data_IF_937870102624
#
_entry.id   IF_937870102624
#
_cell.length_a   1.000
_cell.length_b   1.000
_cell.length_c   1.000
_cell.angle_alpha   90.00
_cell.angle_beta   90.00
_cell.angle_gamma   90.00
#
_symmetry.space_group_name_H-M   'P 1'
#
loop_
_entity.id
_entity.type
_entity.pdbx_description
1 polymer ?
#
# COMPACT_ATOMS: atom_id res chain seq x y z
N UNK A 1 -8.36 0.94 -24.50
CA UNK A 1 -8.97 1.57 -23.69
C UNK A 1 -10.58 1.27 -23.04
N UNK A 2 -10.46 0.53 -21.31
CA UNK A 2 -11.87 0.43 -21.02
C UNK A 2 -12.56 1.25 -20.71
N UNK A 3 -14.13 1.14 -19.94
CA UNK A 3 -14.46 2.32 -19.55
C UNK A 3 -14.54 1.93 -17.96
N UNK A 4 -14.36 3.80 -17.65
CA UNK A 4 -13.47 3.66 -16.07
C UNK A 4 -15.07 4.48 -15.55
N UNK A 5 -14.94 4.80 -14.09
CA UNK A 5 -15.46 5.72 -13.39
C UNK A 5 -14.51 6.45 -12.28
N UNK A 6 -14.61 7.01 -11.99
CA UNK A 6 -13.05 7.37 -11.33
C UNK A 6 -13.58 8.72 -10.15
N UNK A 7 -13.88 8.42 -9.00
CA UNK A 7 -14.10 9.45 -8.00
C UNK A 7 -13.23 8.85 -6.90
N UNK A 8 -12.32 10.26 -6.55
CA UNK A 8 -11.79 9.99 -4.89
C UNK A 8 -12.17 11.20 -4.00
N UNK A 9 -12.73 10.97 -2.98
CA UNK A 9 -13.25 12.19 -2.21
C UNK A 9 -12.01 12.76 -1.21
N UNK A 10 -10.99 11.80 -0.82
CA UNK A 10 -10.09 11.94 0.21
C UNK A 10 -9.48 13.71 -0.32
N UNK A 11 -9.89 14.50 1.01
CA UNK A 11 -9.01 15.71 1.06
C UNK A 11 -7.94 15.53 1.72
N UNK A 12 -6.39 16.07 0.80
CA UNK A 12 -5.31 15.97 1.14
C UNK A 12 -4.88 17.52 1.69
N UNK A 13 -4.61 17.52 2.57
CA UNK A 13 -3.98 18.63 3.40
C UNK A 13 -2.17 18.07 3.43
N UNK A 14 -1.36 18.74 2.30
CA UNK A 14 0.08 18.67 2.19
C UNK A 14 0.71 19.48 2.32
N UNK A 15 1.82 19.46 3.33
CA UNK A 15 3.03 20.05 3.37
C UNK A 15 3.77 20.46 4.71
N UNK A 16 4.75 21.17 5.23
CA UNK A 16 5.25 21.36 6.19
C UNK A 16 3.94 22.55 7.38
N UNK A 17 3.11 22.17 8.45
CA UNK A 17 2.53 22.46 9.07
C UNK A 17 1.06 22.09 8.85
N UNK A 18 0.66 20.97 8.04
CA UNK A 18 -0.48 20.57 7.33
C UNK A 18 -0.83 20.07 8.61
N UNK A 19 -0.61 19.53 9.95
CA UNK A 19 -1.31 18.75 11.08
C UNK A 19 -2.08 20.27 11.84
N UNK A 20 -1.66 21.60 11.56
CA UNK A 20 -2.47 22.33 12.25
C UNK A 20 -3.77 22.53 11.57
N UNK A 21 -3.95 22.31 10.49
CA UNK A 21 -5.67 21.86 9.82
C UNK A 21 -6.50 20.78 10.76
N UNK A 22 -6.08 20.20 11.71
CA UNK A 22 -6.68 19.37 11.96
C UNK A 22 -7.64 19.59 13.14
N UNK A 23 -7.99 20.86 13.81
CA UNK A 23 -8.85 20.83 14.22
C UNK A 23 -10.12 21.52 13.10
N UNK A 24 -9.96 21.82 12.95
CA UNK A 24 -10.85 22.80 11.54
C UNK A 24 -11.42 21.21 10.64
N UNK A 25 -10.75 20.33 10.38
CA UNK A 25 -11.23 19.31 9.85
C UNK A 25 -11.75 18.57 10.53
N UNK A 26 -11.75 17.97 11.74
CA UNK A 26 -12.34 17.66 12.69
C UNK A 26 -14.02 18.23 12.54
N UNK A 27 -13.82 19.60 13.23
CA UNK A 27 -15.20 20.44 13.22
C UNK A 27 -15.93 20.01 11.65
N UNK A 28 -15.44 20.17 10.53
CA UNK A 28 -16.25 20.18 9.38
C UNK A 28 -16.69 18.65 9.09
N UNK A 29 -15.96 17.69 9.72
CA UNK A 29 -16.37 16.57 9.96
C UNK A 29 -18.11 16.34 11.13
N UNK A 30 -17.92 17.17 11.87
CA UNK A 30 -18.80 17.62 12.82
C UNK A 30 -18.32 16.08 14.14
N UNK A 31 -17.47 16.11 14.05
CA UNK A 31 -16.99 14.98 15.13
C UNK A 31 -17.58 15.32 16.63
N UNK A 32 -18.13 13.78 16.87
CA UNK A 32 -18.42 14.24 18.83
C UNK A 32 -17.77 13.50 19.62
N UNK A 33 -17.42 12.21 18.98
CA UNK A 33 -16.62 11.20 19.90
C UNK A 33 -15.65 10.58 18.97
N UNK A 34 -14.25 10.40 18.97
CA UNK A 34 -13.10 9.82 18.20
C UNK A 34 -12.62 8.97 19.28
N UNK A 35 -12.01 7.95 18.11
CA UNK A 35 -11.27 6.56 18.14
C UNK A 35 -9.93 7.45 17.57
N UNK A 36 -8.62 7.61 18.17
CA UNK A 36 -7.82 7.35 17.87
C UNK A 36 -6.54 6.19 17.58
N UNK A 37 -6.17 5.82 16.68
CA UNK A 37 -5.56 4.27 16.08
C UNK A 37 -4.10 4.81 15.50
N UNK A 38 -3.14 4.34 16.50
CA UNK A 38 -1.51 4.44 15.81
C UNK A 38 -0.80 3.41 16.18
N UNK A 39 0.60 3.55 16.07
CA UNK A 39 1.49 2.19 16.20
C UNK A 39 2.47 2.94 17.26
N UNK A 40 2.70 2.75 18.26
CA UNK A 40 3.78 3.02 19.20
C UNK A 40 3.57 4.96 19.89
N UNK A 41 5.07 5.01 20.30
CA UNK A 41 4.84 6.48 21.21
C UNK A 41 5.35 7.46 20.17
N UNK A 42 5.93 7.21 18.75
CA UNK A 42 6.58 7.93 18.12
C UNK A 42 5.67 9.24 17.75
N UNK A 43 4.50 9.16 17.77
CA UNK A 43 4.00 10.62 17.22
C UNK A 43 3.73 11.48 18.74
N UNK A 44 3.74 11.00 19.75
CA UNK A 44 4.28 11.59 20.76
C UNK A 44 5.53 12.62 20.16
N UNK A 45 6.92 12.01 20.17
CA UNK A 45 8.42 12.70 19.72
C UNK A 45 8.40 13.44 18.54
N UNK A 46 7.09 13.56 17.36
CA UNK A 46 6.96 14.17 16.79
C UNK A 46 5.91 15.22 16.99
N UNK A 47 4.60 15.33 17.98
CA UNK A 47 3.85 16.52 18.78
C UNK A 47 2.88 16.52 17.96
N UNK A 48 2.70 15.16 16.99
CA UNK A 48 1.34 14.98 17.02
C UNK A 48 0.37 15.03 17.94
N UNK A 49 0.96 14.03 18.36
CA UNK A 49 -0.15 13.84 19.78
C UNK A 49 -0.94 14.97 20.47
N UNK A 50 0.05 15.63 20.88
CA UNK A 50 -0.24 17.15 21.52
C UNK A 50 -1.12 18.13 20.27
N UNK A 51 -0.95 18.10 19.06
CA UNK A 51 -1.95 18.37 18.14
C UNK A 51 -3.88 17.62 18.04
N UNK A 52 -3.18 16.82 18.23
CA UNK A 52 -4.56 16.06 18.26
C UNK A 52 -5.55 16.28 19.41
N UNK A 53 -4.58 16.25 21.07
CA UNK A 53 -5.35 16.53 22.41
C UNK A 53 -5.67 17.62 22.10
N UNK A 54 -4.91 19.02 21.54
CA UNK A 54 -5.40 20.39 21.51
C UNK A 54 -6.64 20.41 20.74
N UNK A 55 -6.48 19.56 19.57
CA UNK A 55 -7.90 20.09 18.67
C UNK A 55 -9.28 19.45 19.51
N UNK A 56 -9.00 18.24 20.25
CA UNK A 56 -10.11 17.44 20.89
C UNK A 56 -10.44 18.43 22.12
N UNK A 57 -9.39 18.93 22.92
CA UNK A 57 -9.93 19.62 24.12
C UNK A 57 -10.78 20.78 23.51
N UNK A 58 -10.03 21.28 22.70
CA UNK A 58 -10.54 22.76 22.06
C UNK A 58 -12.42 22.77 21.22
N UNK A 59 -12.44 21.63 20.91
CA UNK A 59 -13.83 21.02 20.26
C UNK A 59 -15.20 20.31 20.96
N UNK A 60 -14.39 20.15 22.62
CA UNK A 60 -14.98 19.14 23.20
C UNK A 60 -15.33 17.84 22.86
N UNK A 61 -14.55 17.68 22.20
CA UNK A 61 -14.66 15.59 21.54
C UNK A 61 -14.67 14.86 22.49
N UNK A 62 -15.53 13.75 22.79
CA UNK A 62 -14.91 12.49 23.59
C UNK A 62 -13.73 11.85 22.52
N UNK A 63 -12.62 11.23 23.97
CA UNK A 63 -11.25 11.10 23.10
C UNK A 63 -11.16 9.27 23.51
N UNK A 64 -10.85 8.48 23.19
CA UNK A 64 -10.36 7.31 23.22
C UNK A 64 -9.44 7.09 21.89
N UNK A 65 -8.55 5.93 22.39
CA UNK A 65 -7.16 5.39 21.86
C UNK A 65 -6.57 4.45 21.87
N UNK A 66 -5.94 3.89 20.94
CA UNK A 66 -5.17 3.04 21.49
C UNK A 66 -3.85 2.74 20.02
N UNK A 67 -2.50 2.31 20.65
CA UNK A 67 -1.13 2.54 20.79
C UNK A 67 -0.72 1.18 19.65
N UNK A 68 -1.37 0.10 19.85
CA UNK A 68 -0.70 -0.97 19.72
C UNK A 68 -0.99 -1.77 18.20
N UNK A 69 -1.46 -0.58 17.44
CA UNK A 69 -0.76 -1.34 15.78
C UNK A 69 0.90 -1.69 15.88
N UNK A 70 0.32 -3.16 15.05
CA UNK A 70 1.95 -3.54 14.81
C UNK A 70 1.71 -3.77 12.87
N UNK A 71 2.85 -4.31 12.49
CA UNK A 71 3.18 -4.47 10.92
C UNK A 71 2.37 -5.59 10.76
N UNK A 72 1.36 -5.74 9.84
CA UNK A 72 0.30 -6.80 9.27
C UNK A 72 -0.48 -6.84 10.43
N UNK A 73 -1.57 -5.64 10.38
CA UNK A 73 -2.46 -5.49 11.59
C UNK A 73 -3.64 -7.06 11.29
N UNK A 74 -3.79 -7.14 12.58
CA UNK A 74 -5.00 -8.38 12.84
C UNK A 74 -6.14 -7.86 13.14
N UNK A 75 -7.20 -8.78 12.85
CA UNK A 75 -7.75 -8.92 12.78
C UNK A 75 -8.92 -8.78 14.51
N UNK A 76 -7.83 -9.55 15.64
CA UNK A 76 -8.27 -9.42 17.02
C UNK A 76 -8.25 -8.03 17.26
N UNK A 77 -7.09 -7.21 17.36
CA UNK A 77 -6.95 -5.85 17.54
C UNK A 77 -8.24 -4.96 16.71
N UNK A 78 -8.55 -5.15 15.43
CA UNK A 78 -9.91 -4.75 14.91
C UNK A 78 -11.07 -5.29 15.97
N UNK A 79 -11.35 -6.07 16.59
CA UNK A 79 -12.27 -6.88 16.83
C UNK A 79 -12.47 -5.78 18.47
N UNK A 80 -11.28 -5.92 19.61
CA UNK A 80 -11.10 -5.43 20.17
C UNK A 80 -11.60 -4.02 20.47
N UNK A 81 -11.09 -2.89 19.06
CA UNK A 81 -11.54 -1.68 18.81
C UNK A 81 -12.81 -1.50 18.48
N UNK A 82 -13.11 -2.25 18.05
CA UNK A 82 -14.66 -1.81 17.13
C UNK A 82 -15.44 -2.14 18.77
N UNK A 83 -15.54 -2.87 19.53
CA UNK A 83 -16.56 -3.27 21.10
C UNK A 83 -15.98 -1.85 21.91
N UNK A 84 -14.55 -1.30 21.91
CA UNK A 84 -14.50 -0.12 22.36
C UNK A 84 -15.30 0.94 21.93
N UNK A 85 -15.18 1.18 20.36
CA UNK A 85 -15.75 2.39 19.39
C UNK A 85 -17.46 1.58 19.83
N UNK A 86 -18.07 0.76 19.87
CA UNK A 86 -19.27 0.59 20.01
C UNK A 86 -19.77 1.11 21.47
N UNK A 87 -19.45 0.74 22.25
CA UNK A 87 -19.23 0.93 23.80
C UNK A 87 -19.22 2.70 23.98
N UNK A 88 -18.42 3.10 23.48
CA UNK A 88 -18.05 4.25 23.34
C UNK A 88 -18.81 5.73 22.46
N UNK A 89 -19.73 5.11 21.73
CA UNK A 89 -20.89 5.56 20.30
C UNK A 89 -19.76 6.38 20.25
N UNK A 90 -18.46 6.03 19.51
CA UNK A 90 -17.65 6.41 18.31
C UNK A 90 -18.31 6.60 17.14
N UNK A 91 -17.77 7.94 16.48
CA UNK A 91 -18.66 8.29 15.57
C UNK A 91 -17.59 8.66 14.25
N UNK A 92 -16.12 9.01 14.81
CA UNK A 92 -14.65 8.83 13.85
C UNK A 92 -13.70 7.94 13.84
N UNK A 93 -12.77 7.49 12.93
CA UNK A 93 -11.71 6.99 13.52
C UNK A 93 -10.83 8.20 12.83
N UNK A 94 -9.53 8.34 13.54
CA UNK A 94 -8.29 8.93 12.98
C UNK A 94 -7.44 8.13 12.82
N UNK A 95 -6.96 7.41 12.13
CA UNK A 95 -5.28 6.82 12.50
C UNK A 95 -4.09 7.65 12.36
N UNK A 96 -3.13 7.51 12.42
CA UNK A 96 -1.53 8.58 12.67
C UNK A 96 -0.88 6.89 12.50
N UNK A 97 -0.15 7.29 11.39
CA UNK A 97 1.02 5.79 11.25
C UNK A 97 0.87 5.85 9.46
N UNK A 98 1.92 4.76 9.21
CA UNK A 98 1.83 3.97 7.89
C UNK A 98 0.48 3.31 7.76
N UNK A 99 0.05 2.36 6.23
CA UNK A 99 -0.97 1.41 5.78
C UNK A 99 -1.18 0.81 7.29
N UNK A 100 -0.43 -0.11 7.92
CA UNK A 100 -1.51 -0.74 8.82
C UNK A 100 -2.18 0.21 9.87
N UNK A 101 -2.03 1.29 10.34
CA UNK A 101 -2.84 1.92 11.29
C UNK A 101 -4.02 2.41 10.37
N UNK A 102 -3.75 2.46 9.17
CA UNK A 102 -4.61 3.06 8.56
C UNK A 102 -5.97 2.19 8.61
N UNK A 103 -5.23 1.14 7.69
CA UNK A 103 -6.26 -0.02 7.30
C UNK A 103 -6.79 -0.93 8.48
N UNK A 104 -5.97 -0.42 10.00
CA UNK A 104 -6.92 -1.04 11.23
C UNK A 104 -7.82 -0.14 11.35
N UNK A 105 -7.69 1.21 10.84
CA UNK A 105 -8.61 2.56 11.39
C UNK A 105 -10.38 2.26 10.51
N UNK A 106 -9.51 2.06 8.90
CA UNK A 106 -10.45 1.77 7.80
C UNK A 106 -11.62 0.14 8.37
N UNK A 107 -10.86 -0.61 9.05
CA UNK A 107 -11.92 -2.18 9.46
C UNK A 107 -12.79 -1.82 11.07
N UNK A 108 -11.84 -1.12 11.66
CA UNK A 108 -12.64 -0.26 12.83
C UNK A 108 -13.61 0.59 12.27
N UNK A 109 -13.62 1.18 11.28
CA UNK A 109 -15.21 2.13 10.32
C UNK A 109 -16.01 1.32 10.09
N UNK A 110 -15.77 0.55 9.41
CA UNK A 110 -16.75 -0.58 9.24
C UNK A 110 -16.82 -1.64 10.00
N UNK A 111 -16.42 -2.22 11.33
CA UNK A 111 -16.93 -3.08 11.93
C UNK A 111 -17.88 -2.31 13.14
N UNK A 112 -17.60 -1.12 13.80
CA UNK A 112 -18.58 -0.48 14.53
C UNK A 112 -20.40 -0.43 14.29
N UNK A 113 -20.37 0.14 13.05
CA UNK A 113 -21.84 0.24 12.45
C UNK A 113 -22.44 -1.08 12.48
N UNK A 114 -21.64 -2.42 12.04
CA UNK A 114 -22.09 -3.46 11.52
C UNK A 114 -22.53 -4.50 12.83
N UNK A 115 -23.42 -5.66 12.85
CA UNK A 115 -23.76 -5.72 13.71
C UNK A 115 -23.37 -7.43 14.03
N UNK A 116 -22.74 -7.82 12.37
CA UNK A 116 -21.58 -9.01 12.63
C UNK A 116 -20.36 -8.72 12.54
N UNK A 117 -19.58 -9.86 12.71
CA UNK A 117 -18.10 -9.95 12.96
C UNK A 117 -17.35 -9.37 11.66
N UNK A 118 -16.59 -7.91 11.99
CA UNK A 118 -15.70 -7.24 10.81
C UNK A 118 -15.05 -8.22 9.73
N UNK A 119 -13.89 -9.38 10.41
CA UNK A 119 -13.87 -10.30 9.30
C UNK A 119 -14.63 -11.07 8.17
N UNK A 120 -15.92 -10.99 8.42
CA UNK A 120 -16.73 -11.30 7.01
C UNK A 120 -16.57 -10.23 6.11
N UNK A 121 -16.54 -9.04 5.97
CA UNK A 121 -15.92 -7.89 4.90
C UNK A 121 -14.95 -8.58 4.23
N UNK A 122 -13.77 -8.92 4.89
CA UNK A 122 -12.54 -9.18 4.45
C UNK A 122 -12.66 -10.67 3.87
N UNK A 123 -13.32 -11.62 4.41
CA UNK A 123 -13.33 -13.10 4.07
C UNK A 123 -14.83 -13.60 2.84
N UNK A 124 -15.73 -12.91 3.51
CA UNK A 124 -17.28 -13.27 2.68
C UNK A 124 -17.47 -12.15 1.69
N UNK A 125 -17.14 -10.83 1.37
CA UNK A 125 -17.32 -9.78 0.45
C UNK A 125 -18.64 -9.29 1.14
N UNK A 126 -18.70 -9.28 2.47
CA UNK A 126 -20.03 -8.54 2.64
C UNK A 126 -20.06 -7.19 2.21
N UNK A 127 -20.87 -6.45 1.89
CA UNK A 127 -20.79 -5.22 2.02
C UNK A 127 -21.61 -4.14 2.58
N UNK A 128 -21.13 -3.35 2.94
CA UNK A 128 -21.04 -2.71 4.40
C UNK A 128 -22.79 -1.10 4.39
N UNK A 129 -23.66 -1.71 4.86
CA UNK A 129 -24.81 -0.69 4.79
C UNK A 129 -24.03 0.65 5.16
N UNK A 130 -23.01 0.66 6.10
CA UNK A 130 -22.82 1.94 6.65
C UNK A 130 -21.28 1.87 7.10
N UNK A 131 -20.28 3.01 6.41
CA UNK A 131 -18.95 3.09 7.29
C UNK A 131 -18.77 4.52 7.86
N UNK A 132 -18.16 4.82 9.44
CA UNK A 132 -17.77 5.75 9.70
C UNK A 132 -16.80 6.49 8.84
N UNK A 133 -16.79 7.71 9.05
CA UNK A 133 -15.76 8.75 8.58
C UNK A 133 -14.29 8.45 9.01
N UNK A 134 -13.40 8.47 8.76
CA UNK A 134 -12.48 8.10 8.85
C UNK A 134 -10.92 9.28 8.43
N UNK A 135 -10.45 9.86 9.21
CA UNK A 135 -9.30 10.90 9.16
C UNK A 135 -8.03 10.37 9.18
N UNK A 136 -7.05 10.74 8.38
CA UNK A 136 -5.50 10.05 8.53
C UNK A 136 -4.14 11.20 8.52
N UNK A 137 -3.72 10.76 9.51
CA UNK A 137 -2.46 11.84 9.43
C UNK A 137 -1.19 10.74 9.09
N UNK A 138 -0.46 10.90 8.03
CA UNK A 138 0.31 10.01 7.07
C UNK A 138 1.64 10.44 8.02
N UNK A 139 2.34 8.86 8.52
CA UNK A 139 4.02 9.44 8.86
C UNK A 139 4.70 8.45 8.28
N UNK A 140 4.67 7.75 7.23
CA UNK A 140 5.12 6.88 5.87
C UNK A 140 4.96 7.62 4.56
N UNK A 141 5.66 6.45 3.80
CA UNK A 141 5.11 7.14 2.65
C UNK A 141 5.70 5.39 1.77
N UNK A 142 4.10 4.66 1.88
CA UNK A 142 4.45 3.67 1.22
C UNK A 142 3.26 2.82 0.39
N UNK A 143 2.37 2.62 1.12
CA UNK A 143 0.88 2.20 0.79
C UNK A 143 -0.40 2.77 -0.17
N UNK A 144 -0.04 4.19 0.17
CA UNK A 144 -0.77 5.04 -0.25
C UNK A 144 -2.50 5.20 0.54
N UNK A 145 -2.69 4.03 1.61
CA UNK A 145 -3.79 3.96 2.25
C UNK A 145 -4.47 5.05 2.83
N UNK A 146 -4.09 6.41 2.49
CA UNK A 146 -4.62 7.55 2.95
C UNK A 146 -5.40 7.95 2.18
N UNK A 147 -5.42 7.73 1.17
CA UNK A 147 -6.46 7.77 -0.01
C UNK A 147 -6.50 6.46 -1.00
N UNK A 148 -6.67 5.87 -0.63
CA UNK A 148 -7.24 4.66 -1.35
C UNK A 148 -8.46 3.87 -1.01
N UNK A 149 -9.07 2.76 -1.33
CA UNK A 149 -10.51 2.99 -1.13
C UNK A 149 -9.94 1.35 -0.35
N UNK A 150 -9.24 0.53 -0.27
CA UNK A 150 -8.28 -0.65 0.31
C UNK A 150 -8.19 -0.82 1.68
N UNK A 151 -8.30 -1.51 2.12
CA UNK A 151 -7.75 -2.41 3.45
C UNK A 151 -7.55 -3.76 3.53
N UNK A 152 -5.88 -4.14 4.16
CA UNK A 152 -5.29 -5.25 4.22
C UNK A 152 -5.32 -5.71 5.72
N UNK A 153 -6.12 -7.05 6.47
CA UNK A 153 -6.21 -7.38 7.42
C UNK A 153 -5.25 -9.20 7.12
N UNK A 154 -4.60 -9.10 8.52
CA UNK A 154 -4.49 -10.09 8.72
C UNK A 154 -5.25 -11.35 9.83
N UNK A 155 -5.74 -12.26 9.35
CA UNK A 155 -6.12 -13.09 10.80
C UNK A 155 -5.66 -14.55 10.36
N UNK A 156 -4.80 -15.19 11.31
CA UNK A 156 -3.79 -16.17 11.17
C UNK A 156 -3.07 -16.36 9.71
N UNK A 157 -3.18 -17.37 9.02
CA UNK A 157 -2.23 -17.92 7.83
C UNK A 157 -2.82 -16.92 7.37
N UNK A 158 -3.98 -15.93 6.81
CA UNK A 158 -4.47 -15.36 5.87
C UNK A 158 -4.22 -13.69 6.27
N UNK A 159 -4.10 -13.08 4.77
CA UNK A 159 -3.87 -11.84 4.82
C UNK A 159 -4.76 -11.39 3.90
N UNK A 160 -5.88 -10.69 3.66
CA UNK A 160 -7.22 -10.06 2.88
C UNK A 160 -7.38 -9.36 2.69
N UNK A 161 -7.74 -8.23 1.72
CA UNK A 161 -7.87 -7.08 1.14
C UNK A 161 -9.45 -7.23 1.08
N UNK A 162 -9.75 -6.21 1.47
CA UNK A 162 -11.42 -5.50 1.06
C UNK A 162 -11.43 -4.22 0.74
N UNK A 163 -12.12 -3.84 -0.24
CA UNK A 163 -12.56 -2.49 -1.39
C UNK A 163 -13.62 -2.19 -1.51
N UNK A 164 -13.53 -0.89 -0.92
CA UNK A 164 -14.79 0.03 -0.93
C UNK A 164 -14.73 1.80 -0.87
N UNK A 165 -15.23 2.43 -1.99
CA UNK A 165 -14.98 3.77 -1.88
C UNK A 165 -15.49 4.74 -0.45
N UNK A 166 -16.42 3.44 0.26
CA UNK A 166 -16.87 4.31 1.57
C UNK A 166 -16.02 4.26 2.62
N UNK A 167 -15.07 3.52 2.49
CA UNK A 167 -13.66 3.65 3.36
C UNK A 167 -12.68 4.47 2.51
N UNK A 168 -12.71 5.22 1.59
CA UNK A 168 -11.75 6.21 1.56
C UNK A 168 -11.69 7.26 2.37
N UNK A 169 -10.67 7.39 3.25
CA UNK A 169 -10.94 9.05 4.24
C UNK A 169 -11.27 10.12 3.60
N UNK A 170 -12.02 10.69 4.82
CA UNK A 170 -12.15 11.93 4.37
C UNK A 170 -11.19 13.22 4.49
N UNK A 171 -10.22 12.62 4.95
CA UNK A 171 -9.00 13.93 4.57
C UNK A 171 -7.49 13.13 4.98
N UNK A 172 -6.41 12.88 4.19
CA UNK A 172 -5.19 13.03 4.50
C UNK A 172 -4.35 14.59 5.11
N UNK A 173 -4.04 14.27 6.31
CA UNK A 173 -3.11 15.22 6.41
C UNK A 173 -1.52 14.34 6.25
N UNK A 174 -0.41 15.33 5.46
CA UNK A 174 0.57 14.42 4.71
C UNK A 174 1.87 15.75 4.84
N UNK A 175 2.20 15.78 6.52
CA UNK A 175 3.91 16.83 6.86
C UNK A 175 4.95 15.94 6.40
N UNK A 176 6.07 15.98 5.21
CA UNK A 176 7.08 15.22 5.11
C UNK A 176 7.52 15.31 5.99
N UNK A 177 7.74 16.08 6.96
CA UNK A 177 8.50 16.37 8.28
C UNK A 177 8.70 14.88 8.85
N UNK A 178 7.31 15.02 9.28
CA UNK A 178 6.99 13.61 10.07
C UNK A 178 7.97 11.91 9.71
N UNK A 179 8.15 11.79 8.06
CA UNK A 179 9.26 10.64 7.51
C UNK A 179 10.26 10.86 7.82
N UNK A 180 11.45 12.43 8.82
CA UNK A 180 12.27 12.37 8.12
C UNK A 180 13.17 11.62 9.24
N UNK A 181 12.43 11.06 10.45
CA UNK A 181 12.97 10.02 11.45
C UNK A 181 12.70 8.32 11.01
N UNK A 182 11.89 8.26 9.97
CA UNK A 182 11.94 6.76 9.47
C UNK A 182 13.13 6.44 9.42
N UNK A 183 13.66 4.95 10.21
CA UNK A 183 14.74 4.27 9.51
C UNK A 183 14.90 3.83 8.32
N UNK A 184 15.92 4.04 7.74
CA UNK A 184 16.37 3.79 6.13
C UNK A 184 16.02 2.79 5.53
N UNK A 185 15.99 1.06 6.24
CA UNK A 185 15.03 0.24 5.81
C UNK A 185 14.00 0.62 5.45
N UNK A 186 12.95 1.17 6.45
CA UNK A 186 11.63 1.63 6.67
C UNK A 186 11.39 2.28 5.17
N UNK A 187 12.20 3.28 4.95
CA UNK A 187 12.04 4.87 3.98
C UNK A 187 12.07 3.86 2.31
N UNK A 188 12.67 2.66 2.38
CA UNK A 188 13.25 1.82 1.24
C UNK A 188 12.64 1.08 1.26
N UNK A 189 12.07 0.27 1.80
CA UNK A 189 10.63 -0.70 1.95
C UNK A 189 9.62 -0.34 1.22
N UNK A 190 8.94 1.64 1.72
CA UNK A 190 8.52 2.40 1.16
C UNK A 190 8.43 2.38 0.09
N UNK A 191 9.70 3.20 -0.78
CA UNK A 191 10.02 3.65 -2.12
C UNK A 191 9.91 1.89 -3.02
N UNK A 192 10.09 0.69 -2.52
CA UNK A 192 9.39 -0.47 -3.14
C UNK A 192 8.14 -0.44 -3.18
N UNK A 193 7.52 -0.56 -2.02
CA UNK A 193 6.07 -0.41 -1.89
C UNK A 193 5.44 0.56 -3.53
N UNK A 194 5.37 1.54 -2.96
CA UNK A 194 5.02 2.62 -3.93
C UNK A 194 5.43 2.08 -5.43
N UNK A 195 6.59 1.84 -5.84
CA UNK A 195 7.28 1.33 -7.34
C UNK A 195 6.27 -0.01 -7.62
N UNK A 196 6.19 -1.11 -5.93
CA UNK A 196 5.40 -2.27 -6.79
C UNK A 196 3.38 -1.80 -7.73
N UNK A 197 3.18 -0.59 -6.67
CA UNK A 197 1.62 -0.39 -7.27
C UNK A 197 1.77 0.58 -8.51
N UNK A 198 2.75 1.16 -8.80
CA UNK A 198 2.89 1.76 -9.81
C UNK A 198 3.10 0.50 -11.03
N UNK A 199 4.07 -0.33 -11.02
CA UNK A 199 4.01 -1.22 -11.85
C UNK A 199 2.90 -2.76 -12.20
N UNK A 200 2.24 -2.65 -10.66
CA UNK A 200 1.09 -3.35 -10.84
C UNK A 200 -0.01 -2.99 -11.84
N UNK A 201 -0.41 -1.47 -11.71
CA UNK A 201 -1.39 -0.65 -12.77
C UNK A 201 -0.72 -0.45 -13.67
N UNK A 202 0.58 -0.77 -14.38
CA UNK A 202 1.11 -0.59 -15.82
C UNK A 202 0.95 -1.92 -16.27
N UNK A 203 1.14 -3.30 -15.63
CA UNK A 203 1.10 -4.31 -16.38
C UNK A 203 -0.45 -4.62 -16.55
N UNK A 204 -0.91 -4.47 -17.63
CA UNK A 204 -2.11 -4.56 -18.46
C UNK A 204 -1.97 -4.72 -19.45
N UNK A 205 -3.48 -5.63 -20.10
CA UNK A 205 -3.21 -6.18 -21.54
C UNK A 205 -4.31 -4.98 -22.36
N UNK A 206 -4.38 -3.77 -22.17
CA UNK A 206 -5.06 -2.69 -22.22
C UNK A 206 -4.09 -1.83 -23.50
N UNK A 207 -4.11 -2.21 -24.96
CA UNK A 207 -3.37 -1.49 -25.98
C UNK A 207 -3.90 -0.16 -26.12
N UNK A 208 -4.43 0.48 -25.53
CA UNK A 208 -4.65 2.20 -26.16
C UNK A 208 -4.66 2.49 -24.94
N UNK A 209 -4.11 3.02 -23.91
CA UNK A 209 -4.09 3.65 -22.32
C UNK A 209 -3.17 4.13 -22.61
N UNK A 210 -2.49 5.15 -23.38
CA UNK A 210 -1.30 5.95 -23.83
C UNK A 210 -1.49 6.88 -22.51
N UNK A 211 -2.25 7.59 -22.16
CA UNK A 211 -2.36 8.81 -21.09
C UNK A 211 -2.25 8.02 -19.71
N UNK A 212 -2.21 6.91 -19.65
CA UNK A 212 -2.17 6.33 -18.41
C UNK A 212 -1.15 5.72 -18.15
N UNK A 213 -0.10 4.78 -19.12
CA UNK A 213 0.69 4.77 -19.26
C UNK A 213 2.05 5.70 -19.50
N UNK A 214 2.18 6.87 -20.07
CA UNK A 214 2.45 8.01 -19.63
C UNK A 214 2.63 8.50 -18.37
N UNK A 215 1.52 8.83 -18.02
CA UNK A 215 1.41 8.90 -16.10
C UNK A 215 1.94 7.81 -15.75
N UNK A 216 1.90 6.86 -15.68
CA UNK A 216 2.72 5.75 -14.91
C UNK A 216 4.19 6.09 -14.83
N UNK A 217 4.67 6.00 -16.45
CA UNK A 217 5.88 5.57 -16.23
C UNK A 217 6.65 7.21 -16.28
N UNK A 218 5.90 8.37 -16.04
CA UNK A 218 6.39 9.98 -15.51
C UNK A 218 6.54 9.41 -14.10
N UNK A 219 5.88 8.87 -13.51
CA UNK A 219 5.82 8.36 -11.88
C UNK A 219 6.66 7.64 -11.40
N UNK A 220 6.87 6.75 -12.19
CA UNK A 220 8.10 6.25 -12.11
C UNK A 220 9.42 6.61 -12.49
N UNK A 221 9.73 7.32 -13.18
CA UNK A 221 10.88 8.09 -13.36
C UNK A 221 11.11 9.23 -12.13
N UNK A 222 10.36 9.99 -11.70
CA UNK A 222 10.00 10.82 -10.44
C UNK A 222 10.43 10.13 -9.32
N UNK A 223 9.82 9.02 -9.14
CA UNK A 223 10.64 7.74 -7.84
C UNK A 223 11.75 8.06 -7.69
N UNK A 224 12.19 7.11 -9.24
CA UNK A 224 14.02 6.89 -9.36
C UNK A 224 14.78 8.06 -8.61
N UNK A 225 14.28 9.04 -9.38
CA UNK A 225 15.26 10.29 -8.96
C UNK A 225 15.09 10.50 -7.52
N UNK A 226 13.87 10.84 -6.96
CA UNK A 226 13.70 10.96 -5.49
C UNK A 226 14.28 9.78 -4.81
N UNK A 227 14.42 8.33 -4.97
CA UNK A 227 15.28 7.63 -4.55
C UNK A 227 16.52 7.45 -4.67
N UNK A 228 17.12 8.59 -5.46
CA UNK A 228 18.60 8.49 -4.99
C UNK A 228 18.93 9.64 -4.63
N UNK A 229 18.48 10.96 -4.94
CA UNK A 229 18.36 11.84 -3.58
C UNK A 229 18.04 11.29 -2.17
N UNK A 230 17.36 10.46 -1.75
CA UNK A 230 17.02 9.80 -0.50
C UNK A 230 18.05 8.97 0.31
N UNK A 231 19.00 8.31 -0.91
CA UNK A 231 20.04 7.54 -0.43
C UNK A 231 21.32 8.36 -0.06
N UNK A 232 21.72 9.57 -1.38
CA UNK A 232 22.59 10.46 -0.84
C UNK A 232 22.31 11.26 0.52
N UNK A 233 20.91 11.74 0.36
CA UNK A 233 20.67 12.55 1.62
C UNK A 233 19.61 12.03 2.31
N UNK A 234 19.40 11.00 3.28
CA UNK A 234 17.95 10.77 4.16
C UNK A 234 17.01 11.76 5.02
N UNK A 235 17.59 12.77 4.90
CA UNK A 235 16.71 14.06 5.19
C UNK A 235 16.23 15.16 4.48
N UNK A 236 16.30 14.94 3.46
CA UNK A 236 15.97 15.87 1.95
C UNK A 236 14.28 15.70 2.39
N UNK A 237 13.91 16.84 3.12
CA UNK A 237 12.74 16.83 2.90
C UNK A 237 11.89 16.92 1.80
N UNK A 238 12.06 17.23 0.65
CA UNK A 238 11.67 17.70 -0.39
C UNK A 238 11.40 16.28 -1.44
N UNK A 239 12.53 15.61 -0.98
CA UNK A 239 12.70 14.06 -1.72
C UNK A 239 11.12 13.12 -0.89
N UNK A 240 11.44 13.58 -0.07
CA UNK A 240 10.69 12.95 1.34
C UNK A 240 9.13 13.40 0.85
N UNK A 241 8.50 14.62 0.20
CA UNK A 241 7.41 14.99 0.37
C UNK A 241 7.30 14.55 -1.09
N UNK A 242 8.25 14.28 -1.86
CA UNK A 242 7.74 13.63 -3.35
C UNK A 242 7.33 12.21 -3.62
N UNK A 243 7.99 11.38 -2.84
CA UNK A 243 7.67 9.90 -2.60
C UNK A 243 6.37 10.00 -1.96
N UNK A 244 6.08 10.54 -0.23
CA UNK A 244 4.90 10.68 0.15
C UNK A 244 4.11 11.20 -1.04
N UNK A 245 3.41 11.70 -1.48
CA UNK A 245 2.57 12.46 -2.80
C UNK A 245 2.71 11.41 -3.48
N UNK A 246 3.36 10.75 -4.32
CA UNK A 246 3.35 9.64 -4.95
C UNK A 246 2.76 7.83 -4.75
N UNK A 247 3.07 7.73 -3.11
CA UNK A 247 2.71 7.27 -2.72
C UNK A 247 0.57 7.18 -2.81
N UNK A 248 0.59 8.54 -2.73
CA UNK A 248 -0.98 8.86 -3.02
C UNK A 248 -1.43 8.28 -4.24
N UNK A 249 -0.71 9.25 -5.05
CA UNK A 249 -1.16 8.75 -6.49
C UNK A 249 -0.70 7.49 -6.88
N UNK A 250 -0.06 6.91 -6.31
CA UNK A 250 0.26 5.37 -7.08
C UNK A 250 -1.04 4.04 -6.31
N UNK A 251 -1.76 4.89 -5.57
CA UNK A 251 -2.52 3.77 -4.94
C UNK A 251 -4.30 4.71 -4.74
N UNK A 252 -4.13 5.67 -5.32
CA UNK A 252 -5.83 6.06 -5.61
C UNK A 252 -6.62 5.79 -6.18
N UNK A 253 -6.37 4.66 -6.98
CA UNK A 253 -7.28 4.54 -8.24
C UNK A 253 -7.22 5.04 -9.62
N UNK A 254 -6.63 6.55 -9.51
CA UNK A 254 -6.30 7.83 -10.73
C UNK A 254 -5.62 6.51 -11.47
N UNK A 255 -4.63 5.94 -11.44
CA UNK A 255 -3.89 5.15 -12.51
C UNK A 255 -4.37 3.82 -13.26
N UNK A 256 -5.64 3.60 -12.55
CA UNK A 256 -6.38 2.47 -12.98
C UNK A 256 -7.44 2.70 -14.10
N UNK A 257 -7.50 4.22 -14.27
CA UNK A 257 -7.94 5.02 -15.28
C UNK A 257 -8.15 4.29 -16.69
N UNK A 258 -8.87 3.37 -17.46
CA UNK A 258 -9.12 3.11 -18.65
C UNK A 258 -8.64 1.89 -18.59
N UNK A 259 -8.20 1.10 -17.75
CA UNK A 259 -6.97 -0.53 -17.55
C UNK A 259 -7.78 -1.19 -16.81
N UNK A 260 -7.40 -2.61 -16.46
CA UNK A 260 -7.10 -3.47 -15.33
C UNK A 260 -5.95 -3.94 -14.93
N UNK A 261 -5.76 -3.27 -13.24
CA UNK A 261 -4.24 -3.70 -12.77
C UNK A 261 -3.99 -5.18 -12.80
N UNK A 262 -2.98 -5.72 -12.57
CA UNK A 262 -2.28 -7.08 -12.41
C UNK A 262 -2.47 -7.55 -11.26
N UNK A 263 -2.46 -7.07 -10.11
CA UNK A 263 -2.14 -7.87 -8.56
C UNK A 263 -1.67 -8.88 -8.36
N UNK A 264 -0.99 -9.38 -9.25
CA UNK A 264 -0.59 -11.14 -9.13
C UNK A 264 0.69 -11.07 -8.50
N UNK A 265 1.26 -10.31 -8.63
CA UNK A 265 2.97 -10.53 -6.96
C UNK A 265 2.23 -9.90 -5.71
N UNK A 266 1.41 -8.93 -5.91
CA UNK A 266 0.97 -8.52 -4.34
C UNK A 266 0.37 -9.81 -4.14
N UNK A 267 -0.97 -10.58 -4.71
CA UNK A 267 -0.95 -11.97 -4.02
C UNK A 267 0.39 -12.83 -3.39
N UNK A 268 0.94 -13.13 -4.28
CA UNK A 268 2.13 -13.66 -3.77
C UNK A 268 2.87 -13.08 -2.46
N UNK A 269 2.80 -11.87 -2.48
CA UNK A 269 3.21 -11.56 -1.65
C UNK A 269 2.83 -11.24 -0.22
N UNK A 270 1.57 -11.37 0.14
CA UNK A 270 0.56 -11.75 0.84
C UNK A 270 0.60 -13.03 1.35
N UNK A 271 1.13 -14.10 0.71
CA UNK A 271 0.92 -15.47 1.32
C UNK A 271 2.57 -15.68 2.11
N UNK A 272 3.47 -14.77 1.22
CA UNK A 272 4.69 -14.45 2.18
C UNK A 272 4.88 -14.11 3.46
N UNK A 273 3.94 -12.85 3.29
CA UNK A 273 3.80 -12.08 4.52
C UNK A 273 3.28 -12.33 5.52
N UNK A 274 1.95 -13.30 5.27
CA UNK A 274 0.99 -13.98 6.44
C UNK A 274 2.27 -15.25 6.20
N UNK A 275 2.57 -15.79 5.85
CA UNK A 275 3.50 -17.00 6.41
C UNK A 275 4.95 -16.72 7.33
N UNK A 276 5.32 -15.79 6.93
CA UNK A 276 7.08 -15.56 7.37
C UNK A 276 7.06 -13.91 8.30
N UNK A 277 5.99 -13.83 8.39
CA UNK A 277 5.63 -11.89 8.38
C UNK A 277 6.71 -11.02 8.24
N UNK A 278 7.04 -11.13 6.94
CA UNK A 278 8.40 -10.12 6.51
C UNK A 278 7.29 -8.64 5.90
N UNK A 279 8.65 -7.79 5.92
CA UNK A 279 7.98 -6.24 5.98
C UNK A 279 7.89 -6.17 4.35
N UNK A 280 6.29 -5.75 4.31
CA UNK A 280 5.45 -6.30 2.97
C UNK A 280 6.26 -5.32 1.46
N UNK A 281 6.79 -4.27 1.65
CA UNK A 281 8.02 -3.60 0.66
C UNK A 281 8.99 -4.15 -0.03
N UNK A 282 9.67 -5.06 1.22
CA UNK A 282 11.09 -6.14 1.22
C UNK A 282 10.48 -7.20 0.54
N UNK A 283 9.13 -7.63 1.03
CA UNK A 283 8.67 -9.13 0.38
C UNK A 283 8.47 -8.65 -1.56
N UNK A 284 7.91 -7.20 -1.76
CA UNK A 284 7.45 -6.60 -2.87
C UNK A 284 9.10 -6.90 -3.94
N UNK A 285 9.88 -6.87 -3.26
CA UNK A 285 11.28 -6.45 -3.81
C UNK A 285 11.92 -7.35 -4.31
N UNK A 286 11.96 -8.79 -3.82
CA UNK A 286 11.64 -10.14 -3.60
C UNK A 286 10.80 -10.74 -5.35
N UNK A 287 9.67 -10.47 -4.90
CA UNK A 287 8.29 -11.27 -5.67
C UNK A 287 8.68 -10.19 -7.18
N UNK A 288 8.67 -8.91 -7.03
CA UNK A 288 8.54 -8.12 -8.58
C UNK A 288 9.75 -8.88 -9.67
N UNK A 289 11.17 -8.81 -8.37
CA UNK A 289 11.98 -9.48 -9.82
C UNK A 289 11.94 -11.33 -10.49
N UNK A 290 11.17 -11.99 -9.36
CA UNK A 290 10.88 -13.06 -10.16
C UNK A 290 9.61 -12.94 -10.74
N UNK A 291 8.37 -11.96 -10.94
CA UNK A 291 7.31 -12.27 -11.46
C UNK A 291 8.01 -11.65 -12.62
N UNK A 292 8.49 -10.98 -12.57
CA UNK A 292 9.16 -10.26 -14.31
C UNK A 292 10.13 -11.15 -14.57
N UNK A 293 10.41 -12.04 -14.06
CA UNK A 293 11.20 -12.91 -15.08
C UNK A 293 10.81 -13.90 -15.30
N UNK A 294 9.28 -14.49 -14.61
CA UNK A 294 8.04 -14.96 -15.13
C UNK A 294 7.49 -14.68 -16.18
N UNK A 295 7.17 -13.48 -16.01
CA UNK A 295 6.61 -12.41 -17.36
C UNK A 295 7.19 -12.36 -18.76
N UNK A 296 8.65 -12.11 -18.69
CA UNK A 296 9.43 -12.10 -19.71
C UNK A 296 9.45 -13.37 -21.02
N UNK A 297 9.11 -14.07 -20.06
CA UNK A 297 8.99 -15.89 -20.58
C UNK A 297 7.70 -15.71 -21.25
N UNK A 298 6.42 -15.53 -20.50
CA UNK A 298 5.70 -15.66 -20.78
C UNK A 298 4.28 -14.73 -21.49
N UNK A 299 4.73 -13.59 -21.43
CA UNK A 299 3.85 -12.25 -21.91
C UNK A 299 4.98 -11.04 -21.98
N UNK A 300 5.60 -11.14 -22.78
CA UNK A 300 7.14 -9.80 -22.37
C UNK A 300 6.63 -8.95 -23.06
N UNK A 301 5.23 -8.61 -23.51
CA UNK A 301 5.41 -6.91 -24.49
C UNK A 301 5.40 -6.03 -23.41
N UNK A 302 4.38 -5.99 -22.37
CA UNK A 302 4.29 -5.05 -21.34
C UNK A 302 5.61 -4.27 -20.61
N UNK A 303 6.42 -5.23 -19.92
CA UNK A 303 7.58 -5.32 -19.89
C UNK A 303 8.45 -4.65 -20.33
N UNK A 304 9.04 -5.19 -21.92
CA UNK A 304 9.98 -4.70 -23.07
C UNK A 304 9.25 -3.28 -23.07
N UNK A 305 7.90 -2.71 -23.34
CA UNK A 305 7.54 -1.28 -23.72
C UNK A 305 8.15 -0.74 -22.40
N UNK A 306 7.81 -0.87 -20.49
CA UNK A 306 8.46 -0.26 -19.83
C UNK A 306 9.83 0.11 -20.13
N UNK A 307 11.10 -1.27 -20.39
CA UNK A 307 11.71 -1.27 -20.26
C UNK A 307 12.94 -0.25 -21.35
N UNK A 308 12.24 0.05 -22.40
CA UNK A 308 12.20 0.97 -24.17
C UNK A 308 11.91 2.59 -23.30
N UNK A 309 10.73 2.83 -22.54
CA UNK A 309 10.20 4.08 -22.38
C UNK A 309 11.17 4.56 -20.77
N UNK A 310 11.24 3.81 -19.92
CA UNK A 310 11.72 4.15 -18.80
C UNK A 310 13.39 3.87 -18.67
N UNK A 311 13.86 2.66 -19.10
CA UNK A 311 15.60 2.45 -18.94
C UNK A 311 15.99 2.39 -20.30
N UNK A 312 15.50 3.08 -21.15
CA UNK A 312 16.24 3.20 -22.47
C UNK A 312 17.15 1.95 -23.02
N UNK A 313 15.76 0.66 -23.06
CA UNK A 313 16.25 -0.34 -23.60
C UNK A 313 15.79 -0.31 -25.39
N UNK A 314 16.40 -0.01 -25.88
CA UNK A 314 15.71 0.07 -27.41
C UNK A 314 15.50 -1.24 -28.06
N UNK A 315 14.41 -1.13 -28.95
CA UNK A 315 14.41 -2.17 -30.24
C UNK A 315 15.16 -2.53 -31.53
N UNK A 316 16.15 -1.83 -31.66
CA UNK A 316 17.09 -1.97 -32.59
C UNK A 316 18.37 -2.73 -31.80
N UNK A 317 18.48 -3.03 -30.76
CA UNK A 317 19.40 -3.47 -29.85
C UNK A 317 19.37 -4.83 -29.41
N UNK A 318 17.71 -5.16 -28.94
CA UNK A 318 17.34 -6.25 -28.29
C UNK A 318 15.86 -6.74 -28.52
N UNK A 319 15.45 -7.87 -28.58
CA UNK A 319 14.50 -8.55 -28.52
C UNK A 319 12.85 -7.89 -27.49
N UNK A 320 12.47 -8.64 -27.98
CA UNK A 320 10.77 -7.83 -26.65
C UNK A 320 11.22 -8.50 -25.42
N UNK A 321 12.27 -10.02 -25.52
CA UNK A 321 12.25 -10.91 -24.57
C UNK A 321 13.41 -10.63 -23.64
N UNK A 322 14.31 -10.21 -24.29
CA UNK A 322 15.47 -9.75 -23.85
C UNK A 322 15.50 -8.08 -23.21
N UNK A 323 14.56 -7.31 -24.07
CA UNK A 323 13.98 -5.79 -23.05
C UNK A 323 13.01 -6.29 -22.00
N UNK A 324 12.32 -7.53 -22.19
CA UNK A 324 11.59 -7.65 -20.45
C UNK A 324 12.68 -8.07 -19.43
N UNK A 325 13.65 -8.60 -19.89
CA UNK A 325 14.61 -9.46 -18.90
C UNK A 325 15.38 -8.27 -18.28
N UNK A 326 15.98 -7.16 -19.37
CA UNK A 326 16.65 -5.86 -18.93
C UNK A 326 15.70 -5.61 -17.45
N UNK A 327 14.38 -5.33 -18.07
CA UNK A 327 13.56 -4.21 -17.02
C UNK A 327 13.73 -5.46 -15.32
N UNK A 328 13.52 -6.99 -15.64
CA UNK A 328 14.21 -7.37 -14.43
C UNK A 328 15.35 -7.28 -13.35
N UNK A 329 15.98 -7.36 -14.39
CA UNK A 329 17.48 -6.58 -14.07
C UNK A 329 17.67 -5.05 -13.22
N UNK A 330 16.67 -4.61 -14.30
CA UNK A 330 16.98 -2.79 -13.66
C UNK A 330 16.16 -2.99 -12.13
N UNK A 331 15.11 -4.16 -12.75
CA UNK A 331 14.33 -3.44 -10.90
C UNK A 331 15.47 -4.31 -9.75
N UNK A 332 15.78 -4.91 -9.72
CA UNK A 332 17.01 -5.90 -9.22
C UNK A 332 18.11 -4.96 -8.74
N UNK A 333 18.75 -4.10 -9.48
CA UNK A 333 19.75 -3.29 -9.08
C UNK A 333 19.10 -2.38 -8.36
N UNK A 334 17.99 -1.74 -8.44
CA UNK A 334 17.55 -0.70 -8.22
C UNK A 334 16.77 -1.01 -6.30
N UNK A 335 16.45 -2.68 -6.48
CA UNK A 335 16.29 -3.16 -4.94
C UNK A 335 17.13 -3.22 -3.79
N UNK A 336 18.61 -3.62 -5.11
CA UNK A 336 19.99 -3.69 -4.60
C UNK A 336 20.15 -2.61 -3.96
N UNK A 337 20.50 -1.37 -4.57
CA UNK A 337 20.67 -0.13 -4.46
C UNK A 337 19.69 0.59 -3.02
N UNK A 338 19.03 -0.07 -2.86
CA UNK A 338 18.03 0.46 -1.41
C UNK A 338 18.01 -0.63 -0.39
N UNK A 339 19.16 -1.40 -0.75
CA UNK A 339 19.68 -2.33 0.47
C UNK A 339 18.51 -3.15 0.94
N UNK A 340 17.84 -3.26 0.02
CA UNK A 340 16.57 -4.65 0.16
C UNK A 340 17.28 -5.64 -0.74
N UNK A 341 16.51 -7.06 0.63
CA UNK A 341 17.19 -8.39 -0.03
C UNK A 341 15.77 -8.69 -1.64
N UNK A 342 16.41 -9.12 -2.51
CA UNK A 342 16.16 -9.74 -3.47
C UNK A 342 15.75 -11.16 -4.22
N UNK A 343 15.87 -11.86 -2.73
CA UNK A 343 15.57 -13.70 -3.22
C UNK A 343 15.09 -14.11 -1.58
N UNK A 344 14.11 -14.80 -2.11
CA UNK A 344 14.30 -15.79 -0.78
C UNK A 344 14.90 -16.46 0.11
N UNK A 345 16.34 -17.07 -0.21
CA UNK A 345 17.69 -17.22 0.48
C UNK A 345 17.98 -16.17 0.89
N UNK A 346 17.91 -14.74 0.74
CA UNK A 346 18.12 -13.53 1.56
C UNK A 346 17.31 -13.53 2.76
N UNK A 347 16.33 -13.73 2.85
CA UNK A 347 15.66 -13.75 3.77
C UNK A 347 15.22 -15.10 4.74
N UNK A 348 16.17 -16.41 4.28
CA UNK A 348 16.13 -17.33 4.90
C UNK A 348 14.91 -18.14 4.92
N UNK A 349 14.02 -17.96 3.45
CA UNK A 349 13.24 -18.80 2.94
C UNK A 349 13.43 -19.73 1.82
N UNK A 350 13.02 -20.80 2.60
CA UNK A 350 13.01 -21.82 1.45
C UNK A 350 12.03 -22.52 0.45
N UNK A 351 12.17 -24.04 -0.33
CA UNK A 351 11.23 -24.35 -0.32
C UNK A 351 9.79 -25.05 0.06
N UNK A 352 9.64 -25.13 1.53
CA UNK A 352 9.13 -26.26 1.92
C UNK A 352 7.54 -25.98 2.35
N UNK A 353 7.48 -24.49 2.00
CA UNK A 353 5.59 -23.96 2.39
C UNK A 353 5.33 -23.34 0.68
N UNK A 354 5.97 -23.64 0.39
CA UNK A 354 5.21 -23.16 -1.12
C UNK A 354 4.23 -23.53 -1.83
N UNK A 355 4.12 -25.43 -1.88
CA UNK A 355 2.92 -25.90 -2.30
C UNK A 355 1.62 -25.25 -1.51
N UNK A 356 1.66 -25.18 0.07
CA UNK A 356 0.78 -24.58 0.99
C UNK A 356 0.61 -23.16 0.68
N UNK A 357 1.44 -22.14 0.24
CA UNK A 357 0.78 -20.88 0.25
C UNK A 357 0.12 -20.77 -1.76
N UNK A 358 0.53 -21.25 -2.60
CA UNK A 358 -0.10 -21.37 -3.81
C UNK A 358 -1.30 -21.90 -3.71
N UNK A 359 -1.31 -22.95 -3.06
CA UNK A 359 -2.85 -23.41 -2.74
C UNK A 359 -3.54 -22.27 -2.17
N UNK A 360 -3.50 -22.04 -1.14
CA UNK A 360 -4.25 -21.19 -0.48
C UNK A 360 -4.46 -19.91 -1.22
N UNK A 361 -3.19 -18.91 -2.06
CA UNK A 361 -3.43 -17.99 -2.60
C UNK A 361 -4.52 -18.61 -4.25
N UNK A 362 -4.80 -19.55 -4.41
CA UNK A 362 -5.41 -20.15 -5.42
C UNK A 362 -6.61 -20.59 -5.17
N UNK A 363 -6.90 -20.67 -4.26
CA UNK A 363 -8.49 -21.49 -3.45
C UNK A 363 -9.58 -20.90 -3.77
N UNK A 364 -9.57 -19.73 -4.20
CA UNK A 364 -10.96 -18.93 -5.32
C UNK A 364 -10.85 -19.10 -6.67
N UNK A 365 -9.66 -19.75 -7.27
CA UNK A 365 -9.32 -19.58 -8.89
C UNK A 365 -8.05 -18.62 -8.62
N UNK A 366 -7.79 -18.45 -9.79
CA UNK A 366 -6.68 -18.21 -10.32
C UNK A 366 -6.14 -16.80 -10.09
N UNK A 367 -4.73 -16.34 -9.41
CA UNK A 367 -4.86 -14.94 -8.92
C UNK A 367 -3.78 -13.86 -10.37
N UNK A 368 -3.96 -12.47 -11.09
CA UNK A 368 -3.19 -11.81 -11.66
C UNK A 368 -4.27 -11.66 -12.77
N UNK A 369 -4.44 -10.61 -13.21
CA UNK A 369 -4.94 -10.37 -14.55
C UNK A 369 -4.31 -10.28 -16.24
N UNK A 370 -3.17 -9.11 -15.69
CA UNK A 370 -2.06 -9.72 -16.90
C UNK A 370 -1.47 -10.64 -17.20
N UNK A 371 -1.48 -11.54 -16.24
CA UNK A 371 -1.02 -13.29 -16.37
C UNK A 371 -1.43 -14.02 -14.94
N UNK A 372 -2.80 -14.59 -15.46
CA UNK A 372 -3.32 -15.28 -14.22
C UNK A 372 -2.37 -16.40 -13.95
N UNK A 373 -1.96 -16.64 -13.11
CA UNK A 373 -1.20 -17.29 -11.91
C UNK A 373 -2.23 -18.64 -11.47
N UNK A 374 -1.88 -19.80 -11.83
CA UNK A 374 -2.60 -21.26 -10.85
C UNK A 374 -1.66 -21.32 -10.06
N UNK A 375 -1.74 -22.90 -9.22
CA UNK A 375 -1.26 -22.59 -8.51
C UNK A 375 0.72 -23.30 -8.78
N UNK A 376 0.64 -23.78 -9.93
CA UNK A 376 1.85 -24.13 -10.51
C UNK A 376 2.48 -23.34 -10.81
N UNK A 377 2.26 -21.80 -11.73
CA UNK A 377 3.14 -20.67 -12.22
C UNK A 377 3.00 -19.91 -10.84
N UNK A 378 1.83 -19.91 -9.73
CA UNK A 378 2.74 -19.50 -8.55
C UNK A 378 4.08 -19.87 -8.02
N UNK A 379 4.25 -21.11 -7.72
CA UNK A 379 5.17 -22.11 -7.77
C UNK A 379 6.44 -21.92 -8.14
N UNK A 380 6.43 -21.85 -9.72
CA UNK A 380 7.21 -21.15 -10.16
C UNK A 380 7.92 -20.07 -10.39
N UNK A 381 7.56 -19.33 -9.89
CA UNK A 381 7.76 -17.52 -9.62
C UNK A 381 8.13 -17.77 -7.91
N UNK A 382 7.71 -18.22 -7.35
CA UNK A 382 8.75 -18.47 -6.18
C UNK A 382 9.75 -19.17 -6.26
N UNK A 383 9.83 -20.28 -7.13
CA UNK A 383 11.07 -21.45 -7.24
C UNK A 383 11.98 -20.21 -7.87
N UNK A 384 12.13 -18.91 -9.14
CA UNK A 384 12.80 -17.74 -9.76
C UNK A 384 12.59 -16.54 -8.52
N UNK A 385 12.33 -17.13 -7.38
CA UNK A 385 13.04 -16.11 -6.45
C UNK A 385 13.91 -16.82 -5.15
N UNK A 386 14.14 -17.80 -5.66
CA UNK A 386 15.59 -18.46 -4.22
C UNK A 386 16.39 -17.61 -5.10
#
# INVERSE_FOLDING_TARGET
MIGFEYYNPAKIVFGEGSEKSLSKLLKENKVTSLLLVYSGDFIKSLGIYQVIKDAVDELGIGFYENGSVVPNPSVELVRELVDLGKKNSVDFVLAVGGGSSIDTAKAIALGIPYDGDVWDFFEKGVSPDKVLPIGVIATTASSGSETSNCAIISNKEFKLGFEDDRIIPKFAIMNPKFTVNLPAYQTYAGIADVLSHLLERYFSDELHSDTTDYLIEGAIKALLVNADRLIKDPKDVNARGEIQWLASVAHNNFLDAGRRADWGSHRIEHELSAQYNITHGEGMAVVLVAWTKYAASVKPWRLALLANRVFNADSYDYSEKERALILSEKLEQFFKKLRLRTTLKELGIDESDFDEMANRATRNGNVGHYIELDAKAFKEILALAL
#
